data_IF_442900869279
#
_entry.id   IF_442900869279
#
_cell.length_a   1.000
_cell.length_b   1.000
_cell.length_c   1.000
_cell.angle_alpha   90.00
_cell.angle_beta   90.00
_cell.angle_gamma   90.00
#
_symmetry.space_group_name_H-M   'P 1'
#
loop_
_entity.id
_entity.type
_entity.pdbx_description
1 polymer ?
#
# COMPACT_ATOMS: atom_id res chain seq x y z
N UNK A 1 -21.11 7.39 -4.00
CA UNK A 1 -20.58 6.60 -2.83
C UNK A 1 -19.04 6.35 -2.74
N UNK A 2 -18.57 5.77 -2.06
CA UNK A 2 -17.23 4.94 -1.98
C UNK A 2 -17.41 3.60 -2.12
N UNK A 3 -17.64 2.85 -3.64
CA UNK A 3 -18.13 1.50 -3.30
C UNK A 3 -17.60 0.70 -3.12
N UNK A 4 -16.23 0.67 -2.84
CA UNK A 4 -15.16 -0.05 -3.07
C UNK A 4 -13.82 0.22 -2.06
N UNK A 5 -12.71 -0.22 -1.80
CA UNK A 5 -11.64 0.25 -0.63
C UNK A 5 -10.50 -0.60 -1.58
N UNK A 6 -9.51 0.08 -2.33
CA UNK A 6 -8.38 -1.07 -2.38
C UNK A 6 -7.62 -1.12 -1.06
N UNK A 7 -6.91 -2.38 -1.10
CA UNK A 7 -6.05 -2.92 -0.46
C UNK A 7 -4.66 -2.36 -0.89
N UNK A 8 -4.08 -1.81 0.12
CA UNK A 8 -2.83 -1.60 -0.68
C UNK A 8 -1.82 -1.99 -0.13
N UNK A 9 -0.39 -2.67 -0.31
CA UNK A 9 0.69 -2.93 0.33
C UNK A 9 2.14 -2.14 -0.64
N UNK A 10 3.30 -2.26 -0.20
CA UNK A 10 4.20 -2.29 -0.64
C UNK A 10 5.59 -2.12 0.53
N UNK A 11 6.97 -1.78 -0.24
CA UNK A 11 7.81 -2.06 0.49
C UNK A 11 8.58 -0.45 0.09
N UNK A 12 9.13 0.00 1.56
CA UNK A 12 10.45 1.22 1.10
C UNK A 12 11.45 0.36 0.73
N UNK A 13 12.34 1.07 0.48
CA UNK A 13 13.78 0.87 -0.12
C UNK A 13 14.55 2.06 -0.34
N UNK A 14 15.83 1.64 -0.47
CA UNK A 14 16.79 3.07 -0.65
C UNK A 14 16.89 3.73 -2.20
N UNK A 15 15.72 2.94 -2.84
CA UNK A 15 15.34 3.69 -4.05
C UNK A 15 13.80 4.17 -4.13
N UNK A 16 13.45 3.87 -3.26
CA UNK A 16 11.66 4.74 -2.94
C UNK A 16 10.87 4.03 -2.18
N UNK A 17 9.85 3.99 -3.28
CA UNK A 17 8.91 3.23 -1.90
C UNK A 17 8.17 2.83 -3.14
N UNK A 18 7.79 1.16 -3.28
CA UNK A 18 6.72 0.23 -3.79
C UNK A 18 5.49 0.32 -3.26
N UNK A 19 4.45 0.01 -4.37
CA UNK A 19 2.88 0.45 -4.09
C UNK A 19 2.16 -1.04 -4.85
N UNK A 20 1.62 -2.10 -4.46
CA UNK A 20 1.11 -2.89 -4.70
C UNK A 20 -0.33 -2.98 -4.63
N UNK A 21 -1.39 -3.09 -4.91
CA UNK A 21 -2.54 -4.29 -4.89
C UNK A 21 -3.03 -5.32 -4.09
N UNK A 22 -3.38 -5.56 -3.03
CA UNK A 22 -3.65 -6.32 -2.17
C UNK A 22 -4.81 -6.86 -2.64
N UNK A 23 -6.21 -6.37 -3.33
CA UNK A 23 -7.23 -6.41 -4.10
C UNK A 23 -8.36 -5.53 -3.38
N UNK A 24 -9.26 -5.53 -3.32
CA UNK A 24 -10.35 -4.75 -2.98
C UNK A 24 -11.70 -5.52 -2.05
N UNK A 25 -12.24 -4.33 -1.35
CA UNK A 25 -13.63 -4.43 -0.54
C UNK A 25 -14.32 -3.86 -0.37
N UNK A 26 -15.82 -4.47 -0.16
CA UNK A 26 -16.70 -3.35 -0.29
C UNK A 26 -17.14 -2.20 0.99
N UNK A 27 -16.23 -2.59 2.15
CA UNK A 27 -16.29 -2.18 2.94
C UNK A 27 -15.21 -1.42 3.34
N UNK A 28 -15.42 -0.10 4.32
CA UNK A 28 -14.55 0.52 4.83
C UNK A 28 -13.61 -0.15 5.90
N UNK A 29 -15.09 -0.90 6.85
CA UNK A 29 -14.29 -1.74 8.01
C UNK A 29 -13.62 -2.47 7.80
N UNK A 30 -13.89 -3.31 6.70
CA UNK A 30 -13.53 -4.67 6.51
C UNK A 30 -11.38 -4.06 5.62
N UNK A 31 -11.34 -2.56 4.95
CA UNK A 31 -9.94 -2.10 5.36
C UNK A 31 -9.14 -1.98 6.27
N UNK A 32 -10.16 -1.11 6.78
CA UNK A 32 -9.71 -1.01 8.26
C UNK A 32 -8.77 -1.92 8.95
N UNK A 33 -9.62 -3.13 9.27
CA UNK A 33 -9.32 -4.07 9.41
C UNK A 33 -8.31 -5.22 8.79
N UNK A 34 -8.38 -4.95 7.44
CA UNK A 34 -7.19 -5.75 7.03
C UNK A 34 -5.93 -4.81 6.78
N UNK A 35 -5.23 -3.54 7.07
CA UNK A 35 -4.45 -2.90 7.24
C UNK A 35 -4.18 -3.01 9.16
N UNK A 36 -5.18 -3.21 9.76
CA UNK A 36 -4.69 -3.05 11.39
C UNK A 36 -4.27 -4.78 11.09
N UNK A 37 -5.02 -5.69 10.97
CA UNK A 37 -4.02 -7.15 11.27
C UNK A 37 -2.89 -7.24 10.36
N UNK A 38 -2.47 -6.71 9.59
CA UNK A 38 -1.22 -7.08 8.76
C UNK A 38 0.22 -6.40 10.19
N UNK A 39 -0.40 -4.79 10.17
CA UNK A 39 0.44 -4.14 11.56
C UNK A 39 0.55 -4.69 12.66
N UNK A 40 -0.31 -5.24 12.69
CA UNK A 40 -0.28 -6.01 14.17
C UNK A 40 0.30 -7.54 14.21
N UNK A 41 0.39 -8.44 12.60
CA UNK A 41 1.16 -9.08 12.34
C UNK A 41 -0.05 -10.54 12.96
N UNK A 42 -0.89 -10.55 12.97
CA UNK A 42 -1.86 -11.07 12.65
C UNK A 42 -2.56 -11.67 11.61
N UNK A 43 -2.03 -11.21 10.27
CA UNK A 43 -2.50 -11.72 8.79
C UNK A 43 -0.86 -12.87 8.63
N UNK A 44 -1.11 -13.94 7.70
CA UNK A 44 -0.01 -14.33 7.16
C UNK A 44 0.86 -12.91 6.43
N UNK A 45 2.29 -13.50 6.71
CA UNK A 45 3.45 -12.20 5.43
C UNK A 45 2.72 -12.28 4.47
N UNK A 46 2.81 -11.55 3.29
CA UNK A 46 2.83 -11.08 2.19
C UNK A 46 4.39 -11.07 1.77
N UNK A 47 3.96 -12.23 0.40
CA UNK A 47 5.52 -12.43 -0.32
C UNK A 47 5.71 -11.36 -0.90
N UNK A 48 7.00 -10.47 -1.48
CA UNK A 48 7.83 -9.82 -1.76
C UNK A 48 7.38 -10.22 -3.45
N UNK A 49 6.37 -9.45 -4.42
CA UNK A 49 6.64 -9.88 -5.77
C UNK A 49 7.83 -10.10 -5.95
N UNK A 50 7.59 -10.80 -7.36
CA UNK A 50 9.05 -10.61 -7.78
C UNK A 50 9.99 -9.92 -9.08
N UNK A 51 8.79 -8.84 -9.21
CA UNK A 51 9.17 -7.49 -9.99
C UNK A 51 10.09 -6.64 -8.91
N UNK A 52 9.61 -6.53 -7.38
CA UNK A 52 9.99 -5.97 -6.37
C UNK A 52 11.72 -5.28 -6.10
N UNK A 53 12.35 -4.33 -6.36
CA UNK A 53 13.67 -3.32 -6.03
C UNK A 53 14.21 -4.59 -5.38
N UNK A 54 13.03 -4.43 -4.11
CA UNK A 54 14.52 -5.54 -2.85
C UNK A 54 14.74 -6.95 -3.54
N UNK A 55 14.15 -7.61 -4.36
CA UNK A 55 14.95 -8.60 -4.91
C UNK A 55 16.77 -8.14 -5.72
N UNK A 56 16.50 -7.32 -6.46
CA UNK A 56 17.55 -6.67 -7.15
C UNK A 56 18.11 -5.56 -6.61
N UNK A 57 18.27 -5.46 -5.16
CA UNK A 57 18.92 -4.02 -4.86
C UNK A 57 20.04 -5.00 -4.44
N UNK A 58 21.24 -4.24 -5.62
CA UNK A 58 23.18 -4.32 -5.36
C UNK A 58 23.12 -3.50 -4.26
N UNK A 59 22.55 -2.49 -3.09
CA UNK A 59 23.46 -2.00 -2.23
C UNK A 59 23.81 -3.38 -0.86
N UNK A 60 25.22 -3.28 -0.75
CA UNK A 60 26.22 -4.45 0.06
C UNK A 60 25.29 -4.67 1.24
N UNK A 61 24.90 -3.25 1.59
CA UNK A 61 24.08 -3.13 3.46
C UNK A 61 22.90 -2.17 3.20
N UNK A 62 21.99 -2.79 2.89
CA UNK A 62 20.74 -1.64 2.64
C UNK A 62 19.63 -2.13 3.99
N UNK A 63 19.43 -1.21 5.04
CA UNK A 63 18.87 -1.70 6.36
C UNK A 63 17.32 -2.02 5.70
N UNK A 64 16.69 -1.47 4.86
CA UNK A 64 15.24 -1.60 4.01
C UNK A 64 14.85 -3.06 3.44
N UNK A 65 16.14 -4.06 3.27
CA UNK A 65 16.23 -5.32 2.48
C UNK A 65 15.22 -6.11 3.45
N UNK A 66 15.40 -6.18 4.90
CA UNK A 66 14.73 -7.19 5.90
C UNK A 66 13.13 -5.89 6.57
N UNK A 67 12.85 -5.15 6.07
CA UNK A 67 12.14 -4.44 6.88
C UNK A 67 9.96 -5.27 6.27
N UNK A 68 9.33 -4.85 7.57
CA UNK A 68 7.97 -5.69 7.09
C UNK A 68 7.20 -4.36 6.07
N UNK A 69 6.60 -5.28 5.46
CA UNK A 69 5.97 -4.58 4.31
C UNK A 69 5.15 -2.77 5.14
N UNK A 70 4.85 -1.76 4.03
CA UNK A 70 3.73 -1.24 5.03
C UNK A 70 2.54 -1.31 4.45
N UNK A 71 1.40 -1.30 4.67
CA UNK A 71 -0.09 -1.50 4.41
C UNK A 71 -1.21 0.05 4.67
N UNK A 72 -2.19 -0.03 3.25
CA UNK A 72 -2.72 1.05 3.32
C UNK A 72 -3.92 0.44 2.97
N UNK A 73 -5.00 1.38 2.75
CA UNK A 73 -6.17 1.38 1.58
C UNK A 73 -6.38 2.68 1.08
N UNK A 74 -6.79 3.08 0.00
CA UNK A 74 -7.61 3.87 -0.22
C UNK A 74 -9.00 3.83 -0.89
N UNK A 75 -10.55 4.65 -0.97
CA UNK A 75 -11.30 4.97 -1.44
C UNK A 75 -11.11 4.68 -3.33
N UNK A 76 -12.08 3.24 -3.55
CA UNK A 76 -12.08 3.39 -4.91
C UNK A 76 -13.52 3.81 -5.41
N UNK A 77 -13.67 5.36 -5.26
CA UNK A 77 -14.50 6.04 -5.97
C UNK A 77 -14.64 5.74 -6.91
N UNK A 78 -15.64 5.61 -8.16
CA UNK A 78 -15.37 6.11 -9.38
C UNK A 78 -14.89 7.77 -9.40
N UNK A 79 -14.10 7.65 -10.50
CA UNK A 79 -12.78 9.24 -10.18
C UNK A 79 -14.02 10.25 -10.46
N UNK A 80 -14.68 10.82 -9.59
CA UNK A 80 -15.27 12.20 -10.03
C UNK A 80 -14.68 13.38 -8.92
N UNK A 81 -14.11 13.88 -8.99
CA UNK A 81 -14.00 15.28 -8.16
C UNK A 81 -12.86 15.15 -7.11
N UNK A 82 -11.41 15.52 -8.03
CA UNK A 82 -10.59 16.33 -7.24
C UNK A 82 -10.25 17.56 -8.13
N UNK A 83 -10.80 17.77 -9.04
CA UNK A 83 -10.35 19.56 -9.39
C UNK A 83 -10.55 20.55 -8.21
N UNK A 84 -9.73 20.13 -6.77
CA UNK A 84 -9.62 21.68 -6.03
C UNK A 84 -8.84 22.70 -6.82
N UNK A 85 -9.60 23.19 -7.60
CA UNK A 85 -9.27 24.74 -7.77
C UNK A 85 -7.69 25.19 -7.54
N UNK A 86 -6.83 25.44 -8.23
CA UNK A 86 -6.12 26.35 -8.44
C UNK A 86 -6.74 27.64 -8.14
N UNK A 87 -6.99 28.77 -7.53
CA UNK A 87 -6.63 29.38 -8.11
C UNK A 87 -7.58 30.39 -6.10
N UNK A 88 -6.43 31.31 -5.56
CA UNK A 88 -6.46 32.29 -4.60
C UNK A 88 -4.62 33.06 -4.43
N UNK A 89 -4.65 33.52 -5.31
CA UNK A 89 -5.44 34.55 -5.64
C UNK A 89 -4.43 36.29 -4.76
#
# INVERSE_FOLDING_TARGET
MVESYELIYGFVHCRGRTEYSAGEVDSKEEAEAWVKNHREGLLPKIKIPPEDPIRYCRAAWCPFKKQKPWFDMRPKGDAQTVKMKKDQG
#
